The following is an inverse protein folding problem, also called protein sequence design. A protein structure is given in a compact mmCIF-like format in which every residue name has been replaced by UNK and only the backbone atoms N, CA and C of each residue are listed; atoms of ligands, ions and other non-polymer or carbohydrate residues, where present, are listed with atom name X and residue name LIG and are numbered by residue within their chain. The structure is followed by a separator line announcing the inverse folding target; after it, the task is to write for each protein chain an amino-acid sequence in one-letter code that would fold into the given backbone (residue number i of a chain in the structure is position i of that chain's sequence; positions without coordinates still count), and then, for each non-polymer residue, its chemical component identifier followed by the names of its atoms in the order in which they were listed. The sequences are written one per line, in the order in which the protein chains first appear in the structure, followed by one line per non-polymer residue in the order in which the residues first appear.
data_IF_782373096539
#
_entry.id   IF_782373096539
#
_cell.length_a   1.000
_cell.length_b   1.000
_cell.length_c   1.000
_cell.angle_alpha   90.00
_cell.angle_beta   90.00
_cell.angle_gamma   90.00
#
_symmetry.space_group_name_H-M   'P 1'
#
loop_
_entity.id
_entity.type
_entity.pdbx_description
1 polymer ?
#
# COMPACT_ATOMS: atom_id res chain seq x y z
N UNK A 1 2.86 14.33 -16.93
CA UNK A 1 3.79 13.18 -16.22
C UNK A 1 2.99 11.87 -16.43
N UNK A 2 2.70 10.72 -17.18
CA UNK A 2 2.78 9.62 -16.32
C UNK A 2 3.40 9.49 -15.44
N UNK A 3 2.71 8.57 -14.33
CA UNK A 3 3.30 8.17 -13.52
C UNK A 3 2.74 6.46 -13.59
N UNK A 4 3.56 5.85 -13.51
CA UNK A 4 3.81 4.51 -14.13
C UNK A 4 3.41 3.47 -12.90
N UNK A 5 3.52 4.61 -11.38
CA UNK A 5 3.20 4.15 -10.32
C UNK A 5 2.55 5.58 -9.43
N UNK A 6 1.72 5.30 -8.81
CA UNK A 6 1.00 5.82 -7.64
C UNK A 6 1.26 5.47 -6.34
N UNK A 7 1.68 5.85 -5.33
CA UNK A 7 1.26 5.77 -4.27
C UNK A 7 1.00 7.77 -2.97
N UNK A 8 0.00 7.48 -2.24
CA UNK A 8 -0.46 8.04 -1.35
C UNK A 8 -0.92 7.40 -0.05
N UNK A 9 -1.20 8.34 1.00
CA UNK A 9 -1.85 7.90 2.15
C UNK A 9 -2.35 9.27 2.35
N UNK A 10 -3.60 8.92 2.98
CA UNK A 10 -4.39 9.65 3.72
C UNK A 10 -4.75 9.16 5.11
N UNK A 11 -4.80 9.83 5.95
CA UNK A 11 -4.67 9.79 7.70
C UNK A 11 -5.87 10.81 8.26
N UNK A 12 -6.87 10.28 8.84
CA UNK A 12 -7.75 10.64 9.88
C UNK A 12 -7.41 10.01 11.12
N UNK A 13 -6.98 10.67 12.15
CA UNK A 13 -6.77 10.51 13.90
C UNK A 13 -5.70 9.59 13.75
N UNK A 14 -5.75 7.86 14.12
CA UNK A 14 -5.33 6.64 14.33
C UNK A 14 -5.32 6.07 13.54
N UNK A 15 -5.78 6.27 12.26
CA UNK A 15 -6.22 5.51 10.67
C UNK A 15 -5.47 6.37 9.85
N UNK A 16 -4.70 5.05 9.01
CA UNK A 16 -3.76 5.08 7.62
C UNK A 16 -4.67 4.68 6.74
N UNK A 17 -4.61 5.28 5.29
CA UNK A 17 -5.11 4.25 3.82
C UNK A 17 -3.77 4.84 3.67
N UNK A 18 -3.59 3.80 2.73
CA UNK A 18 -2.15 3.45 1.82
C UNK A 18 -2.87 3.50 0.58
N UNK A 19 -2.64 4.21 -0.30
CA UNK A 19 -2.81 3.37 -1.35
C UNK A 19 -1.84 3.04 -2.33
N UNK A 20 -1.62 2.70 -3.22
CA UNK A 20 -0.72 1.77 -3.77
C UNK A 20 -1.18 1.53 -5.59
N UNK A 21 -0.92 2.31 -6.62
CA UNK A 21 -1.28 1.39 -7.64
C UNK A 21 0.01 1.64 -8.72
N UNK A 22 -0.05 0.58 -9.83
CA UNK A 22 1.43 -0.07 -10.92
C UNK A 22 0.48 0.03 -12.25
N UNK A 23 0.71 0.92 -12.71
CA UNK A 23 0.03 1.13 -14.10
C UNK A 23 0.47 0.28 -15.55
N UNK A 24 2.21 -0.36 -14.81
CA UNK A 24 2.68 -0.70 -16.31
C UNK A 24 3.16 -1.70 -15.74
N UNK A 25 4.80 -1.99 -16.12
CA UNK A 25 5.23 -3.73 -15.65
C UNK A 25 5.16 -4.05 -14.12
N UNK A 26 5.71 -5.26 -14.01
CA UNK A 26 5.73 -5.96 -12.69
C UNK A 26 6.89 -4.96 -11.82
N UNK A 27 6.76 -4.45 -10.82
CA UNK A 27 7.87 -3.89 -10.23
C UNK A 27 7.65 -3.61 -8.36
N UNK A 28 8.82 -3.98 -8.34
CA UNK A 28 9.00 -3.86 -6.77
C UNK A 28 9.79 -2.35 -6.13
N UNK A 29 8.93 -2.17 -4.69
CA UNK A 29 8.93 -1.06 -4.12
C UNK A 29 9.50 -0.96 -3.09
N UNK A 30 10.98 -0.46 -2.70
CA UNK A 30 11.20 -0.21 -1.25
C UNK A 30 10.41 0.95 -0.23
N UNK A 31 9.50 0.44 0.50
CA UNK A 31 8.59 1.39 1.10
C UNK A 31 9.57 2.17 2.11
N UNK A 32 9.44 3.63 2.29
CA UNK A 32 10.18 3.86 3.71
C UNK A 32 9.55 3.77 4.60
N UNK A 33 10.30 3.15 5.82
CA UNK A 33 9.74 2.44 7.13
C UNK A 33 8.84 2.93 7.93
N UNK A 34 8.12 4.50 7.68
CA UNK A 34 6.97 4.83 8.06
C UNK A 34 5.68 3.99 7.84
N UNK A 35 5.95 3.40 6.50
CA UNK A 35 4.50 2.65 5.88
C UNK A 35 5.14 1.24 6.24
N UNK A 36 5.82 0.46 7.06
CA UNK A 36 6.16 -0.32 7.59
C UNK A 36 4.83 -0.94 8.69
N UNK A 37 4.79 -2.07 8.70
CA UNK A 37 3.87 -2.85 9.67
C UNK A 37 2.27 -3.56 9.00
N UNK A 38 1.26 -4.10 9.57
CA UNK A 38 0.41 -4.65 9.59
C UNK A 38 -0.53 -3.64 8.95
N UNK A 39 -1.43 -4.39 8.18
CA UNK A 39 -2.28 -3.95 7.12
C UNK A 39 -3.61 -4.84 6.93
N UNK A 40 -4.69 -4.22 6.78
CA UNK A 40 -5.74 -4.87 6.32
C UNK A 40 -5.84 -4.35 4.25
N UNK A 41 -6.18 -5.04 3.48
CA UNK A 41 -6.57 -4.92 2.14
C UNK A 41 -8.12 -4.56 2.53
N UNK A 42 -8.45 -3.34 1.95
CA UNK A 42 -9.96 -3.02 1.89
C UNK A 42 -10.60 -3.50 1.07
N UNK A 43 -10.27 -4.35 0.38
CA UNK A 43 -11.17 -5.42 -1.04
C UNK A 43 -11.32 -6.33 -0.61
N UNK A 44 -10.06 -7.45 -0.29
CA UNK A 44 -10.05 -8.63 0.40
C UNK A 44 -10.22 -8.95 1.75
N UNK A 45 -10.18 -7.72 2.48
CA UNK A 45 -10.05 -7.95 4.14
C UNK A 45 -9.10 -8.77 4.59
N UNK A 46 -7.51 -9.29 3.64
CA UNK A 46 -6.97 -10.01 3.90
C UNK A 46 -5.51 -9.24 5.15
N UNK A 47 -4.94 -9.59 5.67
CA UNK A 47 -4.06 -9.02 6.29
C UNK A 47 -2.63 -9.61 5.69
N UNK A 48 -2.15 -8.29 5.83
CA UNK A 48 -0.96 -7.62 4.78
C UNK A 48 0.07 -7.19 6.01
N UNK A 49 1.73 -8.03 5.67
CA UNK A 49 2.81 -7.47 6.36
C UNK A 49 3.74 -7.21 5.35
N UNK A 50 4.54 -5.71 6.03
CA UNK A 50 4.69 -4.68 4.77
C UNK A 50 5.88 -4.54 5.85
N UNK A 51 7.03 -5.48 5.48
CA UNK A 51 8.69 -5.41 5.83
C UNK A 51 9.63 -4.03 5.46
N UNK A 52 9.41 -4.55 3.76
CA UNK A 52 10.73 -4.18 3.21
C UNK A 52 10.24 -3.08 1.45
N UNK A 53 9.77 -4.15 1.28
CA UNK A 53 9.16 -4.11 -0.49
C UNK A 53 8.14 -4.44 -0.64
N UNK A 54 7.00 -3.63 -1.11
CA UNK A 54 5.83 -4.47 -2.06
C UNK A 54 6.40 -4.78 -3.40
N UNK A 55 5.67 -5.95 -4.07
CA UNK A 55 5.52 -5.78 -5.56
C UNK A 55 4.19 -5.70 -5.78
N UNK A 56 3.73 -5.69 -7.28
CA UNK A 56 2.86 -4.99 -7.99
C UNK A 56 3.04 -6.04 -9.34
N UNK A 57 2.07 -6.49 -9.66
CA UNK A 57 1.93 -6.72 -11.01
C UNK A 57 0.43 -5.66 -11.65
N UNK A 58 1.55 -5.99 -13.00
CA UNK A 58 0.57 -4.55 -14.34
C UNK A 58 -0.93 -4.56 -13.54
N UNK A 59 -1.02 -3.42 -13.99
CA UNK A 59 -2.53 -2.47 -13.11
C UNK A 59 -3.39 -3.08 -11.60
N UNK A 60 -2.24 -3.51 -10.88
CA UNK A 60 -2.37 -3.98 -9.42
C UNK A 60 -2.69 -2.76 -8.50
N UNK A 61 -3.64 -2.89 -8.15
CA UNK A 61 -3.74 -1.61 -6.66
C UNK A 61 -4.06 -2.12 -5.72
N UNK A 62 -3.31 -1.61 -4.27
CA UNK A 62 -3.76 -2.41 -3.24
C UNK A 62 -4.33 -0.74 -2.55
N UNK A 63 -5.56 -1.13 -1.41
CA UNK A 63 -5.55 -0.16 -0.58
C UNK A 63 -5.69 -0.44 0.65
N UNK A 64 -4.77 -0.56 1.70
CA UNK A 64 -4.44 -0.74 2.68
C UNK A 64 -4.80 -0.24 4.13
N UNK A 65 -5.51 -0.62 5.07
CA UNK A 65 -5.86 0.47 6.10
C UNK A 65 -4.86 -0.06 7.14
N UNK A 66 -4.16 0.48 8.04
CA UNK A 66 -3.44 0.78 9.36
C UNK A 66 -4.09 1.41 10.05
N UNK A 67 -4.24 0.53 11.27
CA UNK A 67 -4.77 1.97 12.37
C UNK A 67 -4.11 0.76 14.00
N UNK A 68 -4.54 1.44 14.74
CA UNK A 68 -3.97 0.77 16.27
C UNK A 68 -4.54 -0.36 16.79
N UNK A 69 -5.86 -0.98 16.11
CA UNK A 69 -6.93 -1.98 16.72
C UNK A 69 -6.69 -3.59 15.04
N UNK A 70 -6.23 -2.90 14.46
CA UNK A 70 -5.64 -4.14 13.65
C UNK A 70 -4.42 -5.61 14.40
#
# INVERSE_FOLDING_TARGET
MDLDFLAFTKTNKNETILFLLNKENKQSFTLPKIHQGSYINLFTNDKLDIRDKITLEPYEYLVLLKGENL
#
